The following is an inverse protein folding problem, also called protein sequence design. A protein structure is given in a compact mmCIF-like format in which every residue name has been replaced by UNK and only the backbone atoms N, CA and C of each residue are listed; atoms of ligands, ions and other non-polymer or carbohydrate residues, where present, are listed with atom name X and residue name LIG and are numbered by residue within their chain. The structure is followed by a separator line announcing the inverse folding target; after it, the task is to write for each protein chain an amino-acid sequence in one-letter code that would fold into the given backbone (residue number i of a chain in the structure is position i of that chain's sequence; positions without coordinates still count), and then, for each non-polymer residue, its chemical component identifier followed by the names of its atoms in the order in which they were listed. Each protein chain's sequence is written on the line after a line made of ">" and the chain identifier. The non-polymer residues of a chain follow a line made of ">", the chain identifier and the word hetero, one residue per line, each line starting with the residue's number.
data_IF_726686472574
#
_entry.id   IF_726686472574
#
_cell.length_a   1.000
_cell.length_b   1.000
_cell.length_c   1.000
_cell.angle_alpha   90.00
_cell.angle_beta   90.00
_cell.angle_gamma   90.00
#
_symmetry.space_group_name_H-M   'P 1'
#
loop_
_entity.id
_entity.type
_entity.pdbx_description
1 polymer ?
#
# COMPACT_ATOMS: atom_id res chain seq x y z
N UNK A 1 -32.46 -61.10 -1.16
CA UNK A 1 -32.52 -60.56 -0.55
C UNK A 1 -33.31 -59.28 0.10
N UNK A 2 -34.33 -59.30 0.23
CA UNK A 2 -35.47 -58.24 0.69
C UNK A 2 -34.93 -57.67 1.89
N UNK A 3 -34.01 -56.64 1.93
CA UNK A 3 -32.89 -55.63 3.27
C UNK A 3 -34.84 -54.78 3.31
N UNK A 4 -35.47 -55.11 4.36
CA UNK A 4 -36.51 -54.74 5.10
C UNK A 4 -36.51 -52.81 4.76
N UNK A 5 -37.22 -52.37 4.17
CA UNK A 5 -37.03 -50.89 3.38
C UNK A 5 -37.21 -49.99 4.53
N UNK A 6 -37.80 -50.53 5.63
CA UNK A 6 -38.11 -49.59 6.73
C UNK A 6 -36.30 -49.29 7.36
N UNK A 7 -35.91 -50.34 7.37
CA UNK A 7 -34.34 -50.45 7.93
C UNK A 7 -33.13 -49.03 7.44
N UNK A 8 -33.19 -49.70 5.61
CA UNK A 8 -32.74 -48.80 5.43
C UNK A 8 -32.99 -47.18 5.65
N UNK A 9 -34.18 -47.24 5.16
CA UNK A 9 -34.98 -45.80 5.36
C UNK A 9 -34.56 -44.89 7.12
N UNK A 10 -34.57 -45.68 8.21
CA UNK A 10 -33.77 -45.67 9.70
C UNK A 10 -32.34 -45.37 9.33
N UNK A 11 -32.08 -46.12 8.77
CA UNK A 11 -30.86 -45.84 8.64
C UNK A 11 -30.31 -44.57 7.68
N UNK A 12 -30.89 -43.88 6.50
CA UNK A 12 -31.12 -43.24 5.69
C UNK A 12 -30.95 -41.48 6.36
N UNK A 13 -32.43 -41.90 7.57
CA UNK A 13 -32.53 -40.32 8.09
C UNK A 13 -31.67 -40.08 9.57
N UNK A 14 -30.76 -41.44 9.96
CA UNK A 14 -29.47 -41.09 10.92
C UNK A 14 -28.57 -40.27 10.38
N UNK A 15 -28.30 -40.66 8.78
CA UNK A 15 -26.83 -40.21 8.42
C UNK A 15 -27.23 -38.89 7.78
N UNK A 16 -28.20 -38.54 7.55
CA UNK A 16 -28.59 -36.97 7.68
C UNK A 16 -28.71 -36.04 8.63
N UNK A 17 -28.63 -36.57 9.83
CA UNK A 17 -29.06 -35.95 11.01
C UNK A 17 -27.46 -35.75 11.61
N UNK A 18 -26.67 -36.24 11.25
CA UNK A 18 -25.51 -36.96 11.83
C UNK A 18 -24.68 -35.86 10.99
N UNK A 19 -24.57 -35.32 9.81
CA UNK A 19 -24.46 -34.82 8.70
C UNK A 19 -24.52 -32.91 9.30
N UNK A 20 -25.93 -33.06 9.46
CA UNK A 20 -26.85 -31.67 9.88
C UNK A 20 -26.20 -31.38 11.21
N UNK A 21 -25.52 -32.22 12.36
CA UNK A 21 -24.95 -31.51 13.45
C UNK A 21 -23.88 -31.70 12.91
N UNK A 22 -22.72 -32.02 12.02
CA UNK A 22 -21.75 -31.70 12.04
C UNK A 22 -21.17 -30.10 11.49
N UNK A 23 -22.60 -29.94 9.95
CA UNK A 23 -22.27 -28.76 9.94
C UNK A 23 -23.25 -27.55 10.53
N UNK A 24 -23.39 -28.05 11.71
CA UNK A 24 -23.81 -26.95 12.82
C UNK A 24 -22.14 -27.13 13.39
N UNK A 25 -21.76 -27.68 14.10
CA UNK A 25 -20.89 -27.79 14.58
C UNK A 25 -19.55 -27.24 13.82
N UNK A 26 -18.85 -27.55 12.43
CA UNK A 26 -18.52 -25.80 12.20
C UNK A 26 -18.56 -24.68 12.51
N UNK A 27 -19.63 -24.07 12.20
CA UNK A 27 -20.20 -23.04 12.32
C UNK A 27 -20.18 -22.48 13.78
N UNK A 28 -20.34 -23.58 14.99
CA UNK A 28 -19.92 -22.83 16.18
C UNK A 28 -18.52 -22.56 16.64
N UNK A 29 -17.25 -24.03 16.40
CA UNK A 29 -16.53 -23.97 16.39
C UNK A 29 -15.12 -23.50 15.55
N UNK A 30 -15.38 -23.42 14.59
CA UNK A 30 -14.69 -22.71 13.77
C UNK A 30 -14.75 -21.18 14.33
N UNK A 31 -12.86 -21.05 15.53
CA UNK A 31 -12.97 -20.00 15.75
C UNK A 31 -13.23 -18.98 14.65
N UNK A 32 -13.91 -18.07 15.06
CA UNK A 32 -13.75 -16.74 14.22
C UNK A 32 -12.60 -16.14 14.53
N UNK A 33 -11.29 -16.56 13.21
CA UNK A 33 -10.50 -15.69 13.46
C UNK A 33 -11.37 -14.17 12.50
N UNK A 34 -11.18 -14.01 14.08
CA UNK A 34 -10.91 -12.06 14.55
C UNK A 34 -10.13 -12.00 14.24
N UNK A 35 -9.24 -12.13 13.29
CA UNK A 35 -8.74 -10.57 12.34
C UNK A 35 -8.98 -9.43 13.13
N UNK A 36 -8.98 -9.56 14.79
CA UNK A 36 -9.10 -7.69 15.51
C UNK A 36 -7.23 -7.62 14.99
N UNK A 37 -7.00 -7.11 13.98
CA UNK A 37 -5.55 -7.06 13.03
C UNK A 37 -4.70 -6.20 14.59
N UNK A 38 -4.02 -7.07 15.35
CA UNK A 38 -2.98 -6.28 15.94
C UNK A 38 -2.80 -5.53 14.32
N UNK A 39 -3.11 -4.29 14.67
CA UNK A 39 -3.16 -3.21 13.62
C UNK A 39 -2.30 -2.84 14.60
N UNK A 40 -0.36 -3.15 14.65
CA UNK A 40 0.72 -2.19 14.61
C UNK A 40 0.37 -1.44 13.58
N UNK A 41 -0.28 -0.14 13.78
CA UNK A 41 -0.38 0.89 13.34
C UNK A 41 1.07 0.77 11.96
N UNK A 42 1.04 0.56 11.17
CA UNK A 42 1.81 0.82 10.32
C UNK A 42 1.42 1.91 9.51
N UNK A 43 1.59 3.55 9.76
CA UNK A 43 1.14 4.18 9.35
C UNK A 43 1.74 4.56 7.73
N UNK A 44 0.54 4.07 7.25
CA UNK A 44 1.13 4.08 5.88
C UNK A 44 0.96 5.69 5.17
N UNK A 45 2.18 5.98 4.12
CA UNK A 45 1.93 7.19 3.28
C UNK A 45 1.83 6.73 2.18
N UNK A 46 1.29 7.69 0.85
CA UNK A 46 1.49 7.59 -0.41
C UNK A 46 2.16 8.90 -1.15
N UNK A 47 2.53 8.45 -2.15
CA UNK A 47 3.80 8.94 -2.91
C UNK A 47 3.03 8.64 -4.27
N UNK A 48 3.06 10.02 -4.75
CA UNK A 48 2.05 9.98 -6.23
C UNK A 48 2.67 10.52 -7.35
N UNK A 49 3.51 10.23 -8.53
CA UNK A 49 4.33 10.47 -9.09
C UNK A 49 3.90 11.03 -10.22
N UNK A 50 3.60 12.44 -10.97
CA UNK A 50 3.03 12.85 -12.15
C UNK A 50 3.96 13.33 -13.14
N UNK A 51 4.14 12.49 -14.24
CA UNK A 51 5.20 12.90 -14.99
C UNK A 51 4.94 13.74 -16.07
N UNK A 52 3.72 14.68 -16.02
CA UNK A 52 3.29 15.76 -16.84
C UNK A 52 2.83 15.61 -18.38
N UNK A 53 3.43 14.48 -18.64
CA UNK A 53 2.89 13.70 -19.84
C UNK A 53 1.42 12.49 -19.75
N UNK A 54 0.37 12.73 -19.17
CA UNK A 54 -0.35 12.10 -18.27
C UNK A 54 -0.24 10.45 -17.80
N UNK A 55 0.87 10.34 -18.17
CA UNK A 55 1.49 9.09 -16.89
C UNK A 55 1.56 9.45 -15.67
N UNK A 56 1.26 8.82 -14.69
CA UNK A 56 1.21 9.02 -13.30
C UNK A 56 0.74 7.66 -12.42
N UNK A 57 1.82 7.73 -11.69
CA UNK A 57 2.24 6.44 -10.98
C UNK A 57 1.83 6.65 -9.18
N UNK A 58 1.23 6.08 -8.26
CA UNK A 58 1.27 5.94 -7.04
C UNK A 58 1.67 5.06 -6.02
N UNK A 59 2.41 4.97 -4.98
CA UNK A 59 3.05 4.35 -4.32
C UNK A 59 2.76 4.19 -3.02
N UNK A 60 2.61 3.18 -2.04
CA UNK A 60 2.25 3.24 -0.56
C UNK A 60 2.92 2.15 0.01
N UNK A 61 2.92 3.03 1.18
CA UNK A 61 4.69 2.21 2.08
C UNK A 61 4.68 3.04 3.33
N UNK A 62 4.94 1.98 4.47
CA UNK A 62 4.82 2.07 5.76
C UNK A 62 5.80 2.80 5.98
N UNK A 63 5.10 4.17 7.09
CA UNK A 63 6.33 4.95 7.30
C UNK A 63 6.75 4.91 8.87
N UNK A 64 7.66 5.31 9.17
CA UNK A 64 8.71 5.07 10.08
C UNK A 64 9.11 6.64 10.77
N UNK A 65 9.28 6.71 12.08
CA UNK A 65 9.35 8.20 12.74
C UNK A 65 10.96 8.77 12.47
N UNK A 66 10.89 10.22 12.24
CA UNK A 66 11.87 11.01 11.46
C UNK A 66 12.14 10.73 9.72
N UNK A 67 11.32 9.38 8.90
CA UNK A 67 11.17 9.80 7.54
C UNK A 67 10.64 10.75 6.93
N UNK A 68 11.44 11.29 5.80
CA UNK A 68 10.99 12.82 4.95
C UNK A 68 10.33 12.52 3.56
N UNK A 69 9.78 13.54 3.14
CA UNK A 69 9.54 13.07 1.46
C UNK A 69 10.97 12.56 1.24
N UNK A 70 11.92 12.91 0.32
CA UNK A 70 13.12 12.42 0.37
C UNK A 70 13.31 10.78 0.42
N UNK A 71 12.95 10.71 1.50
CA UNK A 71 13.41 9.05 2.08
C UNK A 71 11.56 8.32 1.37
N UNK A 72 10.59 8.75 1.35
CA UNK A 72 9.93 8.08 0.76
C UNK A 72 9.77 8.16 -0.83
N UNK A 73 10.73 9.22 -1.97
CA UNK A 73 11.04 9.33 -2.69
C UNK A 73 12.08 8.36 -3.29
N UNK A 74 12.72 8.20 -2.88
CA UNK A 74 14.10 7.05 -2.61
C UNK A 74 12.90 5.47 -2.76
N UNK A 75 12.51 5.48 -1.85
CA UNK A 75 12.03 3.75 -1.32
C UNK A 75 10.98 3.35 -2.36
N UNK A 76 10.20 4.88 -2.99
CA UNK A 76 9.24 4.99 -4.27
C UNK A 76 10.18 3.94 -5.77
N UNK A 77 11.19 4.90 -5.77
CA UNK A 77 11.69 5.14 -7.03
C UNK A 77 12.75 3.16 -6.86
N UNK A 78 12.89 2.36 -5.80
CA UNK A 78 13.82 1.51 -5.21
C UNK A 78 12.66 0.52 -5.85
N UNK A 79 10.90 0.34 -5.19
CA UNK A 79 10.58 -0.13 -5.45
C UNK A 79 9.43 -0.45 -6.67
N UNK A 80 9.46 0.86 -7.33
CA UNK A 80 8.83 1.07 -8.41
C UNK A 80 10.38 0.86 -9.92
N UNK A 81 11.46 0.77 -9.47
CA UNK A 81 12.66 0.07 -10.47
C UNK A 81 12.45 1.81 -11.22
N UNK A 82 12.60 2.76 -10.72
CA UNK A 82 13.00 3.98 -11.97
C UNK A 82 13.90 4.62 -10.89
N UNK A 83 14.92 5.56 -11.58
CA UNK A 83 15.84 6.44 -11.12
C UNK A 83 15.57 7.42 -10.83
N UNK A 84 16.31 8.23 -10.00
CA UNK A 84 16.37 9.70 -9.03
C UNK A 84 17.88 10.28 -9.62
N UNK A 85 17.75 11.33 -10.41
CA UNK A 85 19.08 11.79 -9.98
C UNK A 85 19.59 12.87 -9.31
N UNK A 86 20.38 13.21 -8.51
CA UNK A 86 20.39 14.42 -7.47
C UNK A 86 21.82 14.78 -7.62
N UNK A 87 21.88 15.53 -6.71
CA UNK A 87 22.95 16.35 -5.97
C UNK A 87 22.64 16.73 -4.45
N UNK A 88 23.19 16.85 -3.63
CA UNK A 88 23.53 17.27 -2.24
C UNK A 88 24.62 18.12 -2.04
N UNK A 89 23.80 19.39 -1.17
CA UNK A 89 24.85 20.61 -1.18
C UNK A 89 24.18 20.76 0.64
N UNK A 90 24.80 20.45 1.69
CA UNK A 90 25.18 20.26 2.71
C UNK A 90 23.63 19.59 3.23
N UNK A 91 22.86 20.05 3.62
CA UNK A 91 21.66 19.23 4.06
C UNK A 91 20.32 19.38 2.91
N UNK A 92 20.37 20.06 1.95
CA UNK A 92 19.63 20.29 0.73
C UNK A 92 20.07 19.27 0.03
N UNK A 93 18.52 18.98 -0.90
CA UNK A 93 18.46 17.97 -1.95
C UNK A 93 17.89 18.54 -3.29
N UNK A 94 19.03 18.53 -4.61
CA UNK A 94 18.69 19.18 -5.54
C UNK A 94 18.22 17.79 -6.51
N UNK A 95 16.98 17.74 -6.88
CA UNK A 95 17.00 16.46 -7.57
C UNK A 95 16.34 16.95 -9.69
N UNK A 96 17.73 16.58 -10.06
CA UNK A 96 17.78 16.54 -11.71
C UNK A 96 16.87 16.13 -12.82
N UNK A 97 16.31 14.31 -12.18
CA UNK A 97 16.22 13.90 -12.72
C UNK A 97 15.04 12.85 -12.50
N UNK A 98 13.85 12.29 -12.61
CA UNK A 98 12.87 11.17 -12.35
C UNK A 98 12.86 10.69 -13.25
N UNK A 99 12.55 9.36 -12.74
CA UNK A 99 12.03 8.47 -13.72
C UNK A 99 12.63 8.48 -16.01
N UNK A 100 13.68 9.41 -15.98
CA UNK A 100 14.08 9.93 -17.48
C UNK A 100 13.48 10.97 -17.83
N UNK A 101 12.83 11.83 -16.70
CA UNK A 101 12.10 13.40 -17.10
C UNK A 101 13.19 14.39 -16.43
N UNK A 102 14.17 14.76 -16.99
CA UNK A 102 15.19 15.76 -16.91
C UNK A 102 14.71 17.02 -16.45
N UNK A 103 15.74 18.34 -16.18
CA UNK A 103 15.37 19.64 -15.57
C UNK A 103 15.46 20.24 -17.26
N UNK A 104 16.17 19.89 -18.16
CA UNK A 104 16.08 20.42 -19.66
C UNK A 104 15.20 20.45 -20.12
N UNK A 105 13.95 19.82 -20.07
CA UNK A 105 12.49 19.45 -20.63
C UNK A 105 11.65 20.29 -19.44
N UNK A 106 11.97 21.19 -18.09
CA UNK A 106 10.59 21.13 -17.39
C UNK A 106 11.36 21.32 -16.02
N UNK A 107 10.80 21.02 -14.54
CA UNK A 107 10.73 21.40 -13.18
C UNK A 107 10.30 20.64 -12.80
N UNK A 108 10.70 19.82 -11.43
CA UNK A 108 9.85 19.24 -10.75
C UNK A 108 9.36 19.67 -9.43
N UNK A 109 8.18 19.86 -8.86
CA UNK A 109 7.57 20.46 -8.19
C UNK A 109 6.90 19.36 -7.25
N UNK A 110 7.35 19.72 -5.87
CA UNK A 110 6.99 18.78 -4.71
C UNK A 110 5.73 19.44 -3.97
N UNK A 111 5.04 18.87 -3.42
CA UNK A 111 3.69 18.72 -2.45
C UNK A 111 3.62 18.22 -1.49
N UNK A 112 3.36 18.29 -0.41
CA UNK A 112 2.87 17.47 0.79
C UNK A 112 1.73 18.13 0.98
N UNK A 113 0.75 16.89 0.83
CA UNK A 113 -0.71 17.25 1.40
C UNK A 113 -1.48 18.20 0.91
N UNK A 114 -1.14 18.20 -0.54
CA UNK A 114 -1.76 19.27 -1.61
C UNK A 114 -1.19 20.74 -1.19
N UNK A 115 -0.22 20.67 -0.65
CA UNK A 115 0.56 22.24 -0.51
C UNK A 115 1.88 22.32 -0.87
N UNK A 116 2.38 23.18 -1.70
CA UNK A 116 3.63 23.24 -2.03
C UNK A 116 4.83 23.18 -1.52
N UNK A 117 6.16 22.56 -1.50
CA UNK A 117 7.15 22.51 -0.36
C UNK A 117 8.28 22.88 -1.20
N UNK A 118 9.26 23.52 -0.51
CA UNK A 118 10.67 23.90 -1.25
C UNK A 118 11.39 22.74 -1.41
N UNK A 119 11.44 22.35 -3.14
CA UNK A 119 12.23 21.22 -3.37
C UNK A 119 13.76 21.09 -2.91
N UNK A 120 14.27 21.63 -2.53
CA UNK A 120 15.52 21.85 -1.74
C UNK A 120 15.46 21.33 -0.61
N UNK A 121 14.23 20.81 -0.10
CA UNK A 121 13.93 20.72 1.84
C UNK A 121 13.38 19.73 1.88
N UNK A 122 13.14 18.91 0.64
CA UNK A 122 12.18 17.65 1.10
C UNK A 122 13.37 16.63 1.75
N UNK A 123 14.54 17.04 1.81
CA UNK A 123 15.44 15.62 2.88
C UNK A 123 15.07 16.27 4.27
N UNK A 124 14.32 17.29 4.69
CA UNK A 124 14.48 17.64 5.90
C UNK A 124 13.03 17.66 6.28
N UNK A 125 11.78 17.87 5.29
CA UNK A 125 10.35 17.63 5.18
C UNK A 125 9.86 16.32 5.87
N UNK A 126 9.43 16.55 7.45
CA UNK A 126 8.70 14.84 7.77
C UNK A 126 7.67 14.44 7.35
N UNK A 127 7.35 13.41 7.25
CA UNK A 127 6.38 12.88 6.63
C UNK A 127 5.85 11.76 8.17
N UNK A 128 4.73 11.67 7.85
CA UNK A 128 3.59 10.73 8.64
C UNK A 128 3.20 10.21 8.23
N UNK A 129 2.14 8.65 8.93
CA UNK A 129 1.18 8.05 8.55
C UNK A 129 -0.16 9.01 7.89
N UNK A 130 -0.72 8.76 6.72
CA UNK A 130 -1.73 9.34 6.35
C UNK A 130 -1.60 10.67 5.15
N UNK A 131 -0.24 10.84 5.17
CA UNK A 131 0.41 12.20 4.23
C UNK A 131 0.05 11.25 3.01
N UNK A 132 0.22 12.72 2.39
CA UNK A 132 0.04 12.39 0.20
C UNK A 132 1.49 13.07 0.36
N UNK A 133 2.40 12.66 -0.82
CA UNK A 133 3.54 13.32 -1.32
C UNK A 133 3.16 13.27 -2.48
N UNK A 134 3.19 14.44 -3.60
CA UNK A 134 3.01 14.59 -4.96
C UNK A 134 3.75 14.97 -5.01
N UNK A 135 4.74 14.54 -6.40
CA UNK A 135 6.00 14.67 -7.20
C UNK A 135 5.60 15.20 -8.73
N UNK A 136 5.39 16.43 -9.29
CA UNK A 136 4.81 16.61 -10.35
C UNK A 136 6.12 17.97 -11.44
N UNK A 137 6.06 16.82 -12.43
CA UNK A 137 7.12 17.33 -13.73
C UNK A 137 6.20 18.56 -14.05
N UNK A 138 6.81 19.51 -14.33
CA UNK A 138 6.38 20.94 -15.25
C UNK A 138 7.00 21.24 -16.27
N UNK A 139 6.36 21.00 -17.33
CA UNK A 139 7.18 21.05 -18.76
C UNK A 139 7.34 22.79 -18.86
N UNK A 140 8.47 23.43 -19.66
CA UNK A 140 8.29 24.05 -19.99
C UNK A 140 7.74 24.88 -21.58
#
# INVERSE_FOLDING_TARGET
>A
MNFSKNKALKFIVGVIIVLALFQIYTLWFTPRDSQKDRQSSETVARLVLDLGNGSRRSFEGGTVAGMSVWHALVQSANAGGFDVDYRTQGEKVMVSEIAGAGEAAGRWIFYLNGKQIDSQAIALEPINGGDVIEVKFVSR
#
